data_IF_121644128207
#
_entry.id   IF_121644128207
#
_cell.length_a   1.000
_cell.length_b   1.000
_cell.length_c   1.000
_cell.angle_alpha   90.00
_cell.angle_beta   90.00
_cell.angle_gamma   90.00
#
_symmetry.space_group_name_H-M   'P 1'
#
loop_
_entity.id
_entity.type
_entity.pdbx_description
1 polymer ?
#
# COMPACT_ATOMS: atom_id res chain seq x y z
N UNK A 1 -0.97 -9.90 -20.55
CA UNK A 1 -1.92 -9.99 -19.35
C UNK A 1 -2.67 -8.03 -19.23
N UNK A 2 -3.35 -8.19 -19.04
CA UNK A 2 -4.71 -6.85 -18.88
C UNK A 2 -3.54 -6.29 -17.20
N UNK A 3 -3.11 -4.95 -17.76
CA UNK A 3 -2.71 -4.59 -16.94
C UNK A 3 -3.39 -3.45 -16.20
N UNK A 4 -3.21 -3.05 -15.12
CA UNK A 4 -4.03 -2.14 -14.48
C UNK A 4 -3.22 -1.15 -13.24
N UNK A 5 -3.73 -0.08 -13.20
CA UNK A 5 -2.78 0.64 -12.19
C UNK A 5 -3.76 1.26 -11.49
N UNK A 6 -3.68 1.03 -10.02
CA UNK A 6 -4.17 2.10 -9.01
C UNK A 6 -3.83 2.72 -8.32
N UNK A 7 -3.94 3.68 -8.28
CA UNK A 7 -3.44 4.97 -7.19
C UNK A 7 -4.60 5.14 -6.15
N UNK A 8 -3.56 5.00 -4.63
CA UNK A 8 -4.70 5.28 -3.72
C UNK A 8 -4.72 6.58 -3.29
N UNK A 9 -6.15 6.85 -2.92
CA UNK A 9 -6.04 8.48 -2.23
C UNK A 9 -6.93 7.91 -0.91
N UNK A 10 -6.25 7.92 0.44
CA UNK A 10 -6.89 7.50 1.45
C UNK A 10 -7.86 6.20 1.17
N UNK A 11 -9.27 6.37 1.48
CA UNK A 11 -9.73 5.54 1.15
C UNK A 11 -10.58 5.07 -0.63
N UNK A 12 -10.21 6.47 -1.10
CA UNK A 12 -10.38 6.52 -2.66
C UNK A 12 -9.20 6.37 -3.33
N UNK A 13 -9.93 5.82 -4.85
CA UNK A 13 -8.50 4.81 -5.96
C UNK A 13 -8.85 5.34 -6.70
N UNK A 14 -8.22 5.82 -7.46
CA UNK A 14 -8.12 5.83 -9.09
C UNK A 14 -7.67 4.71 -9.58
N UNK A 15 -8.47 3.82 -11.07
CA UNK A 15 -8.54 2.87 -11.46
C UNK A 15 -7.96 3.42 -13.24
N UNK A 16 -6.70 3.37 -13.43
CA UNK A 16 -6.48 3.02 -14.92
C UNK A 16 -6.65 1.64 -15.44
N UNK A 17 -6.95 1.46 -16.61
CA UNK A 17 -6.75 0.31 -17.51
C UNK A 17 -7.64 -0.01 -19.06
N UNK A 18 -7.10 -0.60 -19.88
CA UNK A 18 -7.90 -0.85 -20.90
C UNK A 18 -9.58 -1.45 -21.01
N UNK A 19 -10.18 -1.72 -20.11
CA UNK A 19 -10.82 -2.55 -19.43
C UNK A 19 -11.68 -2.39 -18.45
N UNK A 20 -12.88 -3.01 -18.20
CA UNK A 20 -13.89 -2.26 -17.11
C UNK A 20 -13.54 -3.65 -16.12
N UNK A 21 -13.05 -3.40 -14.82
CA UNK A 21 -12.44 -4.54 -14.05
C UNK A 21 -13.63 -5.44 -13.22
N UNK A 22 -13.83 -6.57 -13.29
CA UNK A 22 -15.55 -7.21 -12.99
C UNK A 22 -15.54 -6.89 -11.32
N UNK A 23 -14.68 -6.43 -10.81
CA UNK A 23 -15.09 -6.72 -9.26
C UNK A 23 -14.88 -4.94 -8.46
N UNK A 24 -15.38 -4.49 -9.41
CA UNK A 24 -15.38 -2.71 -8.79
C UNK A 24 -16.51 -2.20 -8.34
N UNK A 25 -16.98 -1.84 -7.38
CA UNK A 25 -18.78 -1.17 -6.76
C UNK A 25 -18.17 -0.08 -7.34
N UNK A 26 -19.71 0.58 -7.91
CA UNK A 26 -20.22 1.66 -8.88
C UNK A 26 -18.76 2.65 -8.81
N UNK A 27 -18.07 2.08 -10.12
CA UNK A 27 -17.22 3.03 -10.24
C UNK A 27 -17.42 4.34 -11.07
N UNK A 28 -17.36 5.55 -10.35
CA UNK A 28 -17.13 6.51 -11.64
C UNK A 28 -16.39 7.16 -12.31
N UNK A 29 -16.59 6.94 -13.83
CA UNK A 29 -16.06 7.36 -14.90
C UNK A 29 -15.28 8.62 -15.23
N UNK A 30 -14.01 8.61 -15.60
CA UNK A 30 -13.54 10.28 -15.89
C UNK A 30 -12.91 10.27 -17.10
N UNK A 31 -12.87 11.01 -17.69
CA UNK A 31 -12.25 11.67 -18.49
C UNK A 31 -10.73 11.94 -18.23
N UNK A 32 -9.57 12.25 -19.02
CA UNK A 32 -8.21 12.34 -18.86
C UNK A 32 -8.21 13.55 -18.30
N UNK A 33 -8.87 14.91 -18.56
CA UNK A 33 -8.84 16.13 -18.61
C UNK A 33 -9.35 16.19 -17.47
N UNK A 34 -9.99 15.38 -16.33
CA UNK A 34 -10.68 15.12 -14.98
C UNK A 34 -9.48 14.89 -14.13
N UNK A 35 -8.44 13.95 -14.71
CA UNK A 35 -7.18 13.75 -13.63
C UNK A 35 -6.87 14.48 -13.41
N UNK A 36 -6.65 15.42 -12.18
CA UNK A 36 -6.11 15.81 -11.53
C UNK A 36 -5.52 15.26 -9.84
N UNK A 37 -4.89 14.42 -9.59
CA UNK A 37 -4.68 14.09 -8.26
C UNK A 37 -4.84 14.25 -6.99
N UNK A 38 -4.19 15.16 -7.16
CA UNK A 38 -4.20 16.54 -5.80
C UNK A 38 -5.37 17.24 -5.77
N UNK A 39 -6.44 17.80 -6.56
CA UNK A 39 -7.82 17.79 -6.82
C UNK A 39 -8.81 16.67 -6.38
N UNK A 40 -8.51 15.28 -6.87
CA UNK A 40 -8.98 14.43 -6.27
C UNK A 40 -8.61 13.81 -5.04
N UNK A 41 -7.59 14.25 -4.40
CA UNK A 41 -7.09 13.83 -2.99
C UNK A 41 -7.84 14.34 -2.14
N UNK A 42 -7.86 16.35 -2.34
CA UNK A 42 -8.67 17.14 -1.70
C UNK A 42 -9.99 16.88 -1.40
N UNK A 43 -10.68 16.11 -2.93
CA UNK A 43 -11.92 15.94 -2.69
C UNK A 43 -12.20 14.88 -1.83
N UNK A 44 -11.47 13.42 -1.78
CA UNK A 44 -11.55 12.40 -0.77
C UNK A 44 -11.43 13.08 0.08
N UNK A 45 -10.66 13.79 0.79
CA UNK A 45 -10.86 14.66 2.28
C UNK A 45 -11.76 15.41 2.47
N UNK A 46 -12.68 15.81 2.07
CA UNK A 46 -13.69 16.57 1.44
C UNK A 46 -15.37 16.05 1.88
N UNK A 47 -15.18 15.06 0.87
CA UNK A 47 -16.25 13.69 0.85
C UNK A 47 -16.74 12.80 1.61
N UNK A 48 -15.51 12.31 2.76
CA UNK A 48 -14.99 11.25 3.69
C UNK A 48 -16.08 9.95 2.90
N UNK A 49 -16.29 9.97 1.73
CA UNK A 49 -17.05 8.67 1.55
C UNK A 49 -16.13 7.88 0.38
N UNK A 50 -15.87 6.40 0.59
CA UNK A 50 -15.06 6.14 -0.40
C UNK A 50 -15.56 6.57 -2.14
N UNK A 51 -14.25 6.33 -3.01
CA UNK A 51 -14.69 6.56 -3.98
C UNK A 51 -13.94 5.41 -5.26
N UNK A 52 -14.43 5.19 -6.44
CA UNK A 52 -13.71 4.14 -6.97
C UNK A 52 -13.79 5.29 -8.43
N UNK A 53 -12.65 5.90 -8.72
CA UNK A 53 -12.45 6.61 -9.92
C UNK A 53 -12.02 5.29 -11.58
N UNK A 54 -12.83 5.60 -12.35
CA UNK A 54 -12.37 4.43 -13.52
C UNK A 54 -11.98 5.54 -14.81
N UNK A 55 -10.82 5.23 -15.13
CA UNK A 55 -10.25 5.49 -16.62
C UNK A 55 -9.64 4.68 -17.35
N UNK A 56 -10.82 4.40 -18.31
CA UNK A 56 -10.75 3.79 -19.75
C UNK A 56 -10.25 3.84 -20.50
N UNK A 57 -9.11 3.24 -20.84
CA UNK A 57 -8.65 3.83 -22.62
C UNK A 57 -7.09 2.95 -22.78
N UNK A 58 -6.83 2.62 -23.94
CA UNK A 58 -5.54 2.54 -24.48
C UNK A 58 -4.63 2.65 -24.15
N UNK A 59 -4.57 3.61 -23.95
CA UNK A 59 -3.74 4.65 -23.26
C UNK A 59 -3.04 4.66 -21.86
N UNK A 60 -3.92 4.16 -21.03
CA UNK A 60 -3.85 4.10 -19.33
C UNK A 60 -2.22 4.28 -19.12
N UNK A 61 -1.34 3.41 -19.63
CA UNK A 61 -0.32 3.38 -19.49
C UNK A 61 0.53 4.69 -19.13
N UNK A 62 0.79 5.45 -20.89
CA UNK A 62 0.86 6.48 -20.62
C UNK A 62 0.67 7.58 -20.01
N UNK A 63 -0.79 7.26 -19.63
CA UNK A 63 -1.56 8.29 -18.50
C UNK A 63 -1.01 7.89 -17.15
N UNK A 64 -0.74 6.94 -17.16
CA UNK A 64 0.21 6.79 -15.53
C UNK A 64 1.30 7.19 -15.43
N UNK A 65 2.34 6.51 -15.94
CA UNK A 65 4.16 7.65 -16.43
C UNK A 65 3.61 8.63 -16.51
N UNK A 66 2.74 9.87 -17.42
CA UNK A 66 2.79 11.13 -17.10
C UNK A 66 1.88 11.71 -15.99
N UNK A 67 1.47 11.07 -14.88
CA UNK A 67 1.33 11.13 -13.69
C UNK A 67 2.08 10.61 -12.69
N UNK A 68 2.85 9.69 -13.09
CA UNK A 68 4.40 9.33 -12.09
C UNK A 68 5.40 10.17 -12.18
N UNK A 69 5.66 10.89 -13.32
CA UNK A 69 6.66 11.79 -13.96
C UNK A 69 6.26 13.44 -13.28
N UNK A 70 5.01 13.62 -13.37
CA UNK A 70 4.76 15.16 -13.08
C UNK A 70 4.73 15.31 -11.13
N UNK A 71 4.97 14.39 -10.42
CA UNK A 71 4.44 14.24 -9.29
C UNK A 71 5.90 13.81 -8.38
N UNK A 72 6.73 14.38 -7.14
CA UNK A 72 7.68 13.40 -6.70
C UNK A 72 7.34 12.40 -6.09
N UNK A 73 8.37 11.65 -6.74
CA UNK A 73 8.25 10.00 -6.23
C UNK A 73 8.82 9.55 -5.40
N UNK A 74 8.16 8.93 -3.87
CA UNK A 74 8.95 8.61 -2.86
C UNK A 74 8.90 6.76 -3.23
N UNK A 75 10.07 6.27 -3.01
CA UNK A 75 10.17 4.49 -3.11
C UNK A 75 10.21 4.54 -1.56
N UNK A 76 9.57 3.00 -1.73
CA UNK A 76 8.96 2.13 -0.29
C UNK A 76 9.28 1.00 -0.56
N UNK A 77 9.26 0.16 0.18
CA UNK A 77 9.22 -1.26 0.86
C UNK A 77 8.98 -1.84 2.25
N UNK A 78 8.57 -2.79 1.69
CA UNK A 78 7.73 -3.59 2.94
C UNK A 78 7.40 -4.97 2.89
N UNK A 79 6.83 -5.51 3.69
CA UNK A 79 6.88 -7.12 3.79
C UNK A 79 5.28 -7.82 4.47
N UNK A 80 4.67 -8.51 3.96
CA UNK A 80 4.01 -9.41 4.15
C UNK A 80 4.42 -10.35 4.83
N UNK A 81 4.91 -10.62 6.68
CA UNK A 81 5.81 -11.67 6.96
C UNK A 81 5.07 -12.45 7.70
N UNK A 82 5.18 -13.53 7.19
CA UNK A 82 4.86 -15.41 8.31
C UNK A 82 5.38 -15.53 9.39
N UNK A 83 5.19 -15.89 10.55
CA UNK A 83 5.66 -16.59 11.57
C UNK A 83 6.00 -18.22 11.46
N UNK A 84 6.43 -18.65 12.46
CA UNK A 84 6.49 -19.95 12.13
C UNK A 84 5.27 -20.86 12.46
N UNK A 85 3.96 -20.48 12.64
CA UNK A 85 2.56 -21.22 12.68
C UNK A 85 1.74 -20.33 12.09
N UNK A 86 2.36 -19.78 10.78
CA UNK A 86 1.42 -19.17 9.55
C UNK A 86 0.77 -17.96 9.77
N UNK A 87 0.59 -17.50 11.16
CA UNK A 87 0.12 -15.85 11.04
C UNK A 87 0.92 -14.53 10.54
N UNK A 88 0.08 -14.09 10.04
CA UNK A 88 0.46 -12.69 9.48
C UNK A 88 0.79 -11.13 10.49
N UNK A 89 1.86 -11.27 10.48
CA UNK A 89 2.51 -10.04 11.20
C UNK A 89 1.70 -8.46 10.43
N UNK A 90 0.95 -7.79 11.19
CA UNK A 90 0.26 -6.62 11.50
C UNK A 90 0.03 -5.31 11.85
N UNK A 91 0.73 -3.86 11.82
CA UNK A 91 0.85 -3.27 12.70
C UNK A 91 -0.27 -2.07 12.73
N UNK A 92 -0.58 -1.77 13.86
CA UNK A 92 -2.09 -0.58 14.21
C UNK A 92 -0.87 0.84 14.37
N UNK A 93 -1.17 1.57 13.45
CA UNK A 93 -0.95 2.66 12.97
C UNK A 93 -2.06 4.01 12.36
N UNK A 94 -1.96 5.13 13.18
CA UNK A 94 -3.06 5.95 12.89
C UNK A 94 -4.35 5.78 12.60
N UNK A 95 -4.89 4.85 13.85
CA UNK A 95 -5.94 4.08 14.02
C UNK A 95 -6.73 3.23 12.95
N UNK A 96 -5.65 2.65 12.15
CA UNK A 96 -5.94 1.41 11.30
C UNK A 96 -5.24 0.69 11.25
N UNK A 97 -5.62 -0.93 10.56
CA UNK A 97 -3.91 -1.72 10.79
C UNK A 97 -3.58 -1.45 9.65
N UNK A 98 -2.51 -1.69 9.24
CA UNK A 98 -1.35 -1.96 8.37
C UNK A 98 -0.52 -2.79 7.67
N UNK A 99 0.34 -2.98 7.19
CA UNK A 99 1.55 -3.99 7.21
C UNK A 99 3.03 -3.26 7.19
N UNK A 100 3.63 -3.41 7.79
CA UNK A 100 5.09 -2.97 8.17
C UNK A 100 5.73 -2.52 6.64
N UNK A 101 6.25 -1.59 6.37
CA UNK A 101 6.85 -0.85 5.35
C UNK A 101 7.69 0.85 5.43
N UNK A 102 8.17 1.08 5.01
CA UNK A 102 9.08 2.44 5.15
C UNK A 102 10.02 2.79 3.41
N UNK A 103 10.31 3.86 3.83
CA UNK A 103 11.32 4.79 2.88
C UNK A 103 12.34 3.69 2.44
N UNK A 104 12.44 4.23 0.82
CA UNK A 104 14.49 3.59 0.36
C UNK A 104 14.99 4.53 1.17
N UNK A 105 16.22 4.21 1.92
CA UNK A 105 17.02 5.57 1.95
C UNK A 105 17.89 5.39 0.71
N UNK A 106 18.99 5.94 0.98
CA UNK A 106 19.89 6.81 -0.13
C UNK A 106 21.07 5.61 -0.71
N UNK A 107 20.86 5.08 -1.93
CA UNK A 107 21.85 4.10 -1.84
C UNK A 107 21.25 2.82 -1.61
N UNK A 108 20.25 2.43 -0.88
CA UNK A 108 20.05 1.38 -0.60
C UNK A 108 18.85 0.65 -1.52
N UNK A 109 18.74 -0.68 -1.28
CA UNK A 109 17.93 -1.51 -2.43
C UNK A 109 16.89 -1.92 -1.87
N UNK A 110 15.58 -1.65 -2.80
CA UNK A 110 13.92 -2.06 -2.15
C UNK A 110 13.71 -3.47 -1.32
N UNK A 111 14.83 -4.44 -1.14
CA UNK A 111 14.72 -5.63 -0.91
C UNK A 111 15.42 -5.01 0.70
N UNK A 112 16.40 -4.61 0.53
CA UNK A 112 16.88 -4.40 1.53
C UNK A 112 15.96 -3.17 2.69
N UNK A 113 15.48 -2.54 2.07
CA UNK A 113 14.75 -1.25 2.32
C UNK A 113 13.74 -2.49 3.07
N UNK A 114 12.78 -3.41 2.39
CA UNK A 114 11.57 -3.76 2.68
C UNK A 114 12.47 -4.77 4.34
N UNK A 115 13.34 -5.51 4.46
CA UNK A 115 13.87 -6.39 5.35
C UNK A 115 14.09 -5.33 6.98
N UNK A 116 14.67 -3.84 6.36
CA UNK A 116 14.95 -3.07 7.68
C UNK A 116 14.12 -2.54 8.07
N UNK A 117 13.32 -2.01 6.87
CA UNK A 117 12.18 -1.35 7.60
C UNK A 117 11.11 -2.76 8.54
N UNK A 118 10.41 -3.39 8.15
CA UNK A 118 9.97 -4.24 8.84
C UNK A 118 10.91 -5.10 10.30
N UNK A 119 12.35 -5.03 10.09
CA UNK A 119 12.78 -5.24 11.59
C UNK A 119 12.91 -4.03 12.60
N UNK A 120 13.19 -3.31 12.18
CA UNK A 120 12.90 -1.74 12.95
C UNK A 120 11.16 -1.20 13.32
N UNK A 121 10.35 -1.55 12.40
CA UNK A 121 8.96 -1.22 12.82
C UNK A 121 8.49 -2.50 13.89
N UNK A 122 9.02 -3.39 13.63
CA UNK A 122 8.60 -4.67 14.32
C UNK A 122 9.36 -4.70 15.24
N UNK A 123 10.51 -4.85 15.97
CA UNK A 123 11.58 -5.35 16.46
C UNK A 123 11.89 -7.16 16.14
N UNK A 124 12.00 -7.39 15.21
CA UNK A 124 11.80 -8.73 14.59
C UNK A 124 13.32 -8.99 14.07
N UNK A 125 13.79 -10.18 13.25
CA UNK A 125 14.64 -10.58 12.26
C UNK A 125 13.95 -10.90 11.34
N UNK A 126 14.30 -11.00 10.12
CA UNK A 126 13.77 -11.27 9.11
C UNK A 126 14.22 -12.55 8.89
N UNK A 127 14.00 -14.20 8.66
CA UNK A 127 14.77 -15.28 8.26
C UNK A 127 14.55 -15.59 6.93
N UNK A 128 13.94 -15.13 6.19
CA UNK A 128 13.56 -15.50 4.28
C UNK A 128 12.80 -14.31 4.26
N UNK A 129 13.18 -13.86 3.30
CA UNK A 129 12.64 -13.09 1.96
C UNK A 129 12.32 -13.60 0.51
N UNK A 130 11.60 -13.77 0.21
CA UNK A 130 10.94 -14.36 -0.68
C UNK A 130 10.25 -13.25 -2.21
N UNK A 131 9.65 -13.38 -2.86
CA UNK A 131 9.36 -12.55 -4.11
C UNK A 131 8.98 -11.64 -3.51
N UNK A 132 8.52 -10.46 -4.66
CA UNK A 132 7.59 -9.60 -4.75
C UNK A 132 6.35 -10.08 -4.71
N UNK A 133 5.56 -9.30 -3.86
CA UNK A 133 4.23 -9.28 -4.31
C UNK A 133 3.48 -8.23 -4.98
N UNK A 134 3.79 -7.51 -4.96
CA UNK A 134 3.41 -6.30 -6.38
C UNK A 134 4.03 -5.11 -5.73
N UNK A 135 3.59 -4.14 -6.80
CA UNK A 135 4.12 -2.50 -6.29
C UNK A 135 2.69 -1.92 -6.33
N UNK A 136 2.26 -1.08 -4.80
CA UNK A 136 1.06 -0.37 -4.98
C UNK A 136 1.64 1.26 -4.78
N UNK A 137 0.86 2.07 -5.29
CA UNK A 137 0.80 3.65 -5.24
C UNK A 137 -0.04 4.31 -4.39
N UNK A 138 0.48 5.19 -3.68
CA UNK A 138 -0.56 5.99 -3.08
C UNK A 138 -0.18 7.46 -2.75
N UNK A 139 -0.85 8.42 -2.81
CA UNK A 139 -0.38 10.10 -2.48
C UNK A 139 -1.38 10.24 -1.33
N UNK A 140 -0.27 11.55 -0.67
CA UNK A 140 -0.65 11.93 0.75
C UNK A 140 0.14 13.17 0.33
N UNK A 141 0.19 14.25 1.56
CA UNK A 141 1.24 15.58 1.40
C UNK A 141 2.15 14.91 2.61
N UNK A 142 3.40 15.68 2.32
CA UNK A 142 4.45 15.76 3.28
C UNK A 142 4.50 16.92 4.04
N UNK A 143 5.07 16.93 5.03
CA UNK A 143 4.38 18.06 6.57
C UNK A 143 4.73 19.55 6.08
N UNK A 144 5.59 19.39 4.73
CA UNK A 144 6.10 20.87 4.40
C UNK A 144 5.14 21.55 3.41
N UNK A 145 3.86 20.28 2.93
CA UNK A 145 2.83 20.67 1.84
C UNK A 145 3.50 20.14 0.34
N UNK A 146 4.33 19.16 0.45
CA UNK A 146 4.60 18.64 -1.01
C UNK A 146 3.40 17.88 -1.10
N UNK A 147 2.88 17.38 -2.03
CA UNK A 147 2.11 16.47 -2.82
C UNK A 147 3.05 15.30 -3.44
N UNK A 148 2.97 14.27 -2.69
CA UNK A 148 3.68 13.05 -3.40
C UNK A 148 3.08 12.29 -3.99
N UNK A 149 3.84 11.13 -4.25
CA UNK A 149 3.60 9.66 -5.11
C UNK A 149 4.50 8.80 -4.58
N UNK A 150 3.73 7.92 -3.04
CA UNK A 150 4.54 7.11 -2.78
C UNK A 150 4.37 5.78 -3.76
N UNK A 151 5.54 5.02 -4.40
CA UNK A 151 5.68 3.73 -4.57
C UNK A 151 6.10 2.78 -3.76
N UNK A 152 5.24 1.68 -2.92
CA UNK A 152 6.05 0.70 -2.63
C UNK A 152 6.40 -0.60 -2.92
N UNK A 153 7.01 -1.12 -2.69
CA UNK A 153 7.60 -2.24 -3.08
C UNK A 153 7.20 -3.38 -1.82
N UNK A 154 5.90 -4.74 -2.06
CA UNK A 154 6.08 -5.41 -1.31
C UNK A 154 6.40 -6.66 -1.42
N UNK A 155 6.94 -7.43 -0.74
CA UNK A 155 7.73 -8.79 -0.87
C UNK A 155 6.99 -9.62 0.19
N UNK A 156 7.02 -11.25 0.18
CA UNK A 156 6.84 -11.89 0.93
C UNK A 156 8.00 -12.44 1.86
N UNK A 157 7.66 -12.33 2.88
CA UNK A 157 8.73 -12.76 4.32
C UNK A 157 8.14 -13.71 4.98
N UNK A 158 9.64 -14.02 5.62
CA UNK A 158 9.43 -14.94 6.80
C UNK A 158 10.33 -14.96 7.90
N UNK A 159 9.90 -15.41 9.72
CA UNK A 159 10.52 -15.66 10.51
C UNK A 159 10.04 -17.07 11.13
N UNK A 160 11.32 -17.38 11.95
CA UNK A 160 11.43 -18.80 12.73
C UNK A 160 10.24 -18.70 14.11
N UNK A 161 9.66 -19.80 14.20
CA UNK A 161 8.85 -19.61 15.26
C UNK A 161 8.19 -18.36 15.59
N UNK A 162 7.39 -17.73 16.73
CA UNK A 162 6.46 -16.84 16.78
C UNK A 162 7.52 -15.89 17.60
N UNK A 163 8.04 -14.76 17.22
CA UNK A 163 9.05 -13.99 17.95
C UNK A 163 8.40 -13.09 18.64
N UNK A 164 8.26 -12.63 20.13
CA UNK A 164 7.70 -11.38 20.32
C UNK A 164 8.37 -10.05 19.57
N UNK A 165 6.83 -9.28 19.62
CA UNK A 165 7.03 -7.58 19.06
C UNK A 165 6.88 -6.58 19.23
N UNK A 166 7.67 -6.07 18.69
CA UNK A 166 8.20 -4.32 19.62
C UNK A 166 8.19 -3.25 18.59
N UNK A 167 6.40 -2.59 18.83
CA UNK A 167 6.74 -1.85 17.63
C UNK A 167 7.06 -0.91 18.21
N UNK A 168 7.62 -0.19 17.29
CA UNK A 168 8.29 1.54 16.83
C UNK A 168 7.07 2.67 16.90
N UNK A 169 6.94 3.09 18.14
CA UNK A 169 6.49 3.92 18.80
C UNK A 169 6.88 5.19 17.67
N UNK A 170 7.76 5.81 17.73
CA UNK A 170 8.50 7.21 17.24
C UNK A 170 7.61 7.04 15.65
N UNK A 171 7.22 5.92 14.85
CA UNK A 171 6.11 6.00 13.69
C UNK A 171 4.65 5.58 13.46
N UNK A 172 4.20 6.31 14.76
CA UNK A 172 2.87 6.38 15.33
C UNK A 172 2.26 4.88 15.28
N UNK A 173 3.55 3.65 15.03
CA UNK A 173 2.66 2.11 15.87
C UNK A 173 2.71 1.77 17.15
N UNK A 174 0.89 2.41 17.35
CA UNK A 174 0.68 1.55 18.54
C UNK A 174 0.60 0.05 19.02
N UNK A 175 0.57 -1.02 17.62
CA UNK A 175 0.41 -2.41 17.76
C UNK A 175 1.01 -3.16 16.59
N UNK A 176 2.24 -3.94 16.89
CA UNK A 176 2.52 -4.99 16.38
C UNK A 176 1.83 -6.25 16.57
N UNK A 177 1.45 -7.12 15.62
CA UNK A 177 0.28 -8.40 16.27
C UNK A 177 0.90 -9.12 14.81
N UNK A 178 1.05 -10.82 15.37
CA UNK A 178 0.80 -11.80 14.47
C UNK A 178 -0.99 -12.49 14.33
N UNK A 179 -1.27 -12.40 13.47
CA UNK A 179 -2.93 -12.48 13.20
C UNK A 179 -3.19 -13.81 12.64
N UNK A 180 -3.80 -14.66 12.63
CA UNK A 180 -4.37 -16.01 12.04
C UNK A 180 -5.31 -15.87 11.02
N UNK A 181 -4.90 -16.25 9.88
CA UNK A 181 -6.28 -15.82 8.77
C UNK A 181 -7.61 -16.10 9.18
N UNK A 182 -8.13 -17.16 10.11
CA UNK A 182 -9.49 -16.65 10.31
C UNK A 182 -9.81 -15.25 11.12
N UNK A 183 -8.59 -14.40 11.52
CA UNK A 183 -8.54 -12.91 12.05
C UNK A 183 -8.48 -12.34 11.02
N UNK A 184 -8.66 -12.41 9.58
CA UNK A 184 -8.43 -11.07 8.85
C UNK A 184 -9.53 -10.74 8.76
N UNK A 185 -11.21 -10.94 9.17
CA UNK A 185 -11.99 -9.84 8.82
C UNK A 185 -12.01 -8.67 10.09
N UNK A 186 -11.90 -8.75 11.13
CA UNK A 186 -11.53 -7.85 12.18
C UNK A 186 -9.99 -7.15 11.34
N UNK A 187 -9.22 -7.05 10.79
CA UNK A 187 -8.34 -6.56 9.70
C UNK A 187 -9.15 -5.70 8.58
N UNK A 188 -9.84 -6.44 8.19
CA UNK A 188 -10.74 -6.25 6.63
C UNK A 188 -11.62 -5.03 7.41
N UNK A 189 -11.98 -5.25 8.53
CA UNK A 189 -13.28 -4.28 9.22
C UNK A 189 -12.46 -2.87 9.21
N UNK A 190 -11.04 -2.50 9.49
CA UNK A 190 -10.19 -1.72 10.25
C UNK A 190 -9.43 -1.26 9.32
N UNK A 191 -8.86 -1.55 7.91
CA UNK A 191 -7.70 -1.32 6.75
C UNK A 191 -7.84 -0.62 6.36
N UNK A 192 -6.79 0.18 5.02
CA UNK A 192 -6.83 0.52 4.23
C UNK A 192 -7.13 -0.26 3.05
N UNK A 193 -8.05 0.07 2.01
CA UNK A 193 -7.91 -0.48 0.89
C UNK A 193 -7.02 -1.16 0.04
N UNK A 194 -5.67 -0.67 -0.45
CA UNK A 194 -4.57 -1.10 -0.21
C UNK A 194 -3.79 -2.44 0.46
N UNK A 195 -3.99 -2.65 1.00
CA UNK A 195 -3.89 -3.71 2.41
C UNK A 195 -4.82 -4.33 2.29
N UNK A 196 -6.07 -4.81 1.74
CA UNK A 196 -7.02 -5.81 1.52
C UNK A 196 -6.54 -6.21 -0.15
N UNK A 197 -5.96 -5.49 -0.81
CA UNK A 197 -5.59 -5.20 -2.38
C UNK A 197 -4.50 -6.03 -2.60
N UNK A 198 -3.28 -6.17 -1.09
CA UNK A 198 -1.83 -6.56 -0.82
C UNK A 198 -2.46 -8.30 -0.54
N UNK A 199 -3.08 -8.49 0.13
CA UNK A 199 -3.47 -9.51 0.76
C UNK A 199 -4.25 -10.48 -0.63
N UNK A 200 -5.34 -9.82 -1.01
CA UNK A 200 -5.63 -10.37 -2.10
C UNK A 200 -4.20 -11.18 -3.37
N UNK A 201 -3.33 -10.54 -3.43
CA UNK A 201 -2.38 -11.13 -4.24
C UNK A 201 -0.93 -11.78 -3.96
N UNK A 202 -1.19 -12.10 -3.15
CA UNK A 202 -0.06 -13.02 -1.99
C UNK A 202 -0.79 -14.04 -2.24
N UNK A 203 -2.12 -14.59 -2.79
CA UNK A 203 -2.68 -15.84 -2.65
C UNK A 203 -2.65 -16.23 -3.87
#
# INVERSE_FOLDING_TARGET
MAQIYKIYMNETVLILADFVPSKIKNPQTISFQEIDLQKLFKQSEIDKVPKTYLYINKDFETVFQNLKNKIKLIKAAGGLVKNGDGDYLFIYRLGKWDLPKGKVEENEKMREAAVREVEEECGIKINYLGKKITTSYHTYFLRNGEFVLKATNWYEMGVNKVPKLIPQTAEDITKAEWRHVDQFEDIRNNTYPIIENILKKAK
#
